data_IF_585440539892
#
_entry.id   IF_585440539892
#
_cell.length_a   1.000
_cell.length_b   1.000
_cell.length_c   1.000
_cell.angle_alpha   90.00
_cell.angle_beta   90.00
_cell.angle_gamma   90.00
#
_symmetry.space_group_name_H-M   'P 1'
#
loop_
_entity.id
_entity.type
_entity.pdbx_description
1 polymer ?
#
# COMPACT_ATOMS: atom_id res chain seq x y z
N UNK A 1 -2.54 -42.40 16.09
CA UNK A 1 -1.75 -42.70 15.21
C UNK A 1 -3.35 -42.23 13.94
N UNK A 2 -4.12 -43.39 13.32
CA UNK A 2 -4.78 -43.06 12.90
C UNK A 2 -5.96 -42.07 12.68
N UNK A 3 -6.44 -41.60 13.93
CA UNK A 3 -7.81 -41.02 14.41
C UNK A 3 -6.92 -39.91 14.21
N UNK A 4 -5.75 -39.33 14.79
CA UNK A 4 -4.77 -38.09 13.79
C UNK A 4 -4.61 -37.63 12.70
N UNK A 5 -4.35 -38.47 11.66
CA UNK A 5 -4.44 -38.35 10.58
C UNK A 5 -5.80 -38.62 10.12
N UNK A 6 -7.37 -39.70 10.47
CA UNK A 6 -8.18 -39.22 10.00
C UNK A 6 -9.24 -37.41 10.51
N UNK A 7 -8.81 -36.96 11.47
CA UNK A 7 -9.12 -35.59 11.89
C UNK A 7 -8.04 -34.75 10.80
N UNK A 8 -6.71 -34.87 10.47
CA UNK A 8 -6.23 -33.83 9.40
C UNK A 8 -6.36 -33.43 8.11
N UNK A 9 -6.98 -35.27 8.02
CA UNK A 9 -7.60 -35.22 6.58
C UNK A 9 -8.93 -34.46 6.40
N UNK A 10 -9.52 -34.97 7.83
CA UNK A 10 -10.96 -34.05 7.56
C UNK A 10 -11.08 -32.85 7.82
N UNK A 11 -10.18 -31.68 8.42
CA UNK A 11 -9.67 -30.67 8.31
C UNK A 11 -9.05 -29.66 6.95
N UNK A 12 -8.30 -31.12 5.95
CA UNK A 12 -7.92 -30.93 4.97
C UNK A 12 -9.41 -30.63 3.71
N UNK A 13 -10.21 -31.67 3.89
CA UNK A 13 -11.59 -32.06 2.90
C UNK A 13 -12.32 -30.44 3.52
N UNK A 14 -12.43 -29.86 4.57
CA UNK A 14 -13.10 -29.15 5.51
C UNK A 14 -13.09 -27.69 4.26
N UNK A 15 -11.75 -27.35 4.67
CA UNK A 15 -10.74 -26.25 4.67
C UNK A 15 -9.95 -26.23 3.06
N UNK A 16 -9.91 -26.91 2.69
CA UNK A 16 -9.48 -27.56 1.37
C UNK A 16 -7.89 -26.44 1.02
N UNK A 17 -7.85 -25.72 0.47
CA UNK A 17 -6.39 -25.01 0.07
C UNK A 17 -5.86 -23.89 1.21
N UNK A 18 -6.56 -23.30 1.89
CA UNK A 18 -6.90 -22.69 2.95
C UNK A 18 -5.81 -23.75 4.34
N UNK A 19 -5.71 -24.80 4.25
CA UNK A 19 -5.06 -25.82 5.21
C UNK A 19 -3.80 -26.65 4.56
N UNK A 20 -2.66 -26.17 5.08
CA UNK A 20 -1.82 -26.91 4.75
C UNK A 20 -1.14 -28.07 5.84
N UNK A 21 -0.70 -28.94 5.52
CA UNK A 21 -0.46 -30.37 6.27
C UNK A 21 1.34 -30.76 5.87
N UNK A 22 2.10 -30.20 6.84
CA UNK A 22 3.38 -31.13 6.91
C UNK A 22 3.56 -32.39 7.57
N UNK A 23 4.91 -32.68 7.54
CA UNK A 23 5.17 -33.65 8.38
C UNK A 23 6.77 -33.93 8.11
N UNK A 24 7.26 -34.17 9.29
CA UNK A 24 8.66 -34.49 9.60
C UNK A 24 9.24 -35.55 7.81
N UNK A 25 10.27 -35.11 7.75
CA UNK A 25 11.06 -35.95 6.44
C UNK A 25 11.14 -37.47 6.60
N UNK A 26 10.81 -38.17 5.77
CA UNK A 26 11.26 -39.37 5.92
C UNK A 26 12.58 -40.29 5.89
N UNK A 27 12.84 -40.56 7.40
CA UNK A 27 14.27 -41.12 7.94
C UNK A 27 14.67 -39.72 8.82
N UNK A 28 13.83 -38.80 9.05
CA UNK A 28 14.51 -37.95 10.28
C UNK A 28 14.33 -38.94 11.80
N UNK A 29 14.86 -38.58 12.71
CA UNK A 29 14.55 -38.98 14.02
C UNK A 29 13.35 -38.91 14.26
N UNK A 30 12.23 -39.41 14.85
CA UNK A 30 11.34 -39.37 15.40
C UNK A 30 10.10 -39.14 14.11
N UNK A 31 10.03 -39.55 12.91
CA UNK A 31 9.41 -39.58 11.80
C UNK A 31 7.88 -40.75 12.02
N UNK A 32 6.89 -40.41 12.21
CA UNK A 32 6.62 -39.10 11.71
C UNK A 32 6.14 -37.72 11.71
N UNK A 33 6.75 -37.77 13.19
CA UNK A 33 6.68 -36.37 14.09
C UNK A 33 7.97 -35.46 13.63
N UNK A 34 7.09 -34.14 13.88
CA UNK A 34 6.47 -33.68 14.12
C UNK A 34 5.42 -33.62 13.03
N UNK A 35 3.84 -33.36 13.11
CA UNK A 35 3.24 -33.41 12.41
C UNK A 35 2.91 -31.98 12.00
N UNK A 36 1.95 -31.53 11.71
CA UNK A 36 1.99 -29.95 11.51
C UNK A 36 0.84 -29.73 10.37
N UNK A 37 -0.27 -28.94 11.01
CA UNK A 37 -1.43 -28.31 9.97
C UNK A 37 -1.51 -27.03 10.34
N UNK A 38 -1.07 -26.33 9.34
CA UNK A 38 -0.94 -24.85 9.14
C UNK A 38 -2.78 -24.51 8.74
N UNK A 39 -3.45 -23.56 9.23
CA UNK A 39 -4.76 -23.18 8.91
C UNK A 39 -4.80 -21.48 9.12
N UNK A 40 -4.62 -20.78 7.62
CA UNK A 40 -4.62 -19.67 6.57
C UNK A 40 -6.52 -19.18 6.93
N UNK A 41 -6.34 -19.11 8.50
CA UNK A 41 -7.59 -18.23 8.85
C UNK A 41 -8.26 -17.16 7.64
N UNK A 42 -8.83 -16.71 6.88
CA UNK A 42 -9.76 -15.79 6.31
C UNK A 42 -10.11 -14.84 6.80
N UNK A 43 -10.14 -13.26 6.72
CA UNK A 43 -11.02 -11.85 7.29
C UNK A 43 -12.39 -12.71 7.41
N UNK A 44 -13.18 -12.56 8.69
CA UNK A 44 -14.46 -12.72 8.65
C UNK A 44 -15.11 -11.87 8.01
N UNK A 45 -16.40 -11.66 7.92
CA UNK A 45 -16.96 -10.46 7.79
C UNK A 45 -17.29 -9.73 8.88
N UNK A 46 -17.50 -10.30 10.02
CA UNK A 46 -17.42 -9.60 11.14
C UNK A 46 -16.25 -8.72 11.46
N UNK A 47 -15.39 -8.70 11.02
CA UNK A 47 -13.61 -8.43 10.56
C UNK A 47 -13.56 -7.55 9.64
N UNK A 48 -14.35 -6.71 9.37
CA UNK A 48 -14.04 -6.44 7.91
C UNK A 48 -13.55 -4.85 7.92
N UNK A 49 -13.80 -4.28 9.40
CA UNK A 49 -13.34 -3.08 9.86
C UNK A 49 -11.25 -3.24 9.83
N UNK A 50 -11.03 -4.39 9.88
CA UNK A 50 -9.59 -4.65 10.34
C UNK A 50 -9.02 -4.87 9.15
N UNK A 51 -7.31 -4.80 8.95
CA UNK A 51 -6.53 -4.87 8.22
C UNK A 51 -5.40 -5.58 8.06
N UNK A 52 -6.24 -6.70 8.89
CA UNK A 52 -5.61 -7.89 8.58
C UNK A 52 -6.25 -9.43 7.94
N UNK A 53 -5.40 -9.64 6.65
CA UNK A 53 -6.30 -10.41 5.33
C UNK A 53 -6.66 -11.99 5.69
N UNK A 54 -5.38 -12.50 6.74
CA UNK A 54 -5.42 -13.70 6.88
C UNK A 54 -4.79 -13.59 8.66
N UNK A 55 -5.05 -15.10 9.16
CA UNK A 55 -4.34 -15.30 10.55
C UNK A 55 -3.90 -16.83 9.94
N UNK A 56 -2.56 -16.84 10.38
CA UNK A 56 -2.00 -18.39 9.77
C UNK A 56 -1.73 -18.88 11.36
N UNK A 57 -2.35 -20.27 11.63
CA UNK A 57 -2.46 -20.46 12.56
C UNK A 57 -1.74 -21.97 12.39
N UNK A 58 -0.59 -22.45 13.16
CA UNK A 58 -0.14 -24.00 13.11
C UNK A 58 0.28 -24.71 14.20
N UNK A 59 -0.82 -25.97 13.93
CA UNK A 59 -1.16 -26.36 15.08
C UNK A 59 0.28 -27.92 15.25
N UNK A 60 1.39 -28.05 15.61
CA UNK A 60 2.51 -29.07 15.93
C UNK A 60 2.16 -29.91 16.87
N UNK A 61 2.09 -31.44 16.48
CA UNK A 61 2.02 -32.44 17.08
C UNK A 61 3.13 -32.73 16.72
N UNK A 62 3.51 -33.17 18.34
CA UNK A 62 4.99 -33.70 18.67
C UNK A 62 4.93 -34.98 19.30
N UNK A 63 3.74 -35.50 19.75
CA UNK A 63 3.61 -37.20 19.98
C UNK A 63 2.20 -37.80 19.57
N UNK A 64 2.77 -38.97 19.60
CA UNK A 64 1.53 -39.89 19.48
C UNK A 64 0.20 -39.73 20.13
N UNK A 65 0.48 -39.46 21.27
CA UNK A 65 -0.62 -39.68 22.26
C UNK A 65 -0.96 -37.81 22.66
N UNK A 66 -2.34 -38.00 22.65
CA UNK A 66 -3.31 -36.65 23.34
C UNK A 66 -2.31 -36.58 24.27
N UNK A 67 -1.87 -35.70 24.79
CA UNK A 67 -1.72 -34.73 26.23
C UNK A 67 -1.11 -33.41 26.13
N UNK A 68 -0.83 -32.90 27.13
CA UNK A 68 -0.96 -31.07 27.81
C UNK A 68 0.52 -30.85 26.48
N UNK A 69 1.49 -31.96 26.48
CA UNK A 69 2.62 -31.08 26.36
C UNK A 69 3.17 -32.07 24.36
N UNK A 70 1.91 -32.54 24.19
CA UNK A 70 1.63 -33.32 22.48
C UNK A 70 1.61 -32.44 21.40
N UNK A 71 1.28 -31.32 21.95
CA UNK A 71 0.76 -30.09 20.79
C UNK A 71 1.32 -28.98 21.40
N UNK A 72 2.08 -28.26 20.33
CA UNK A 72 2.52 -26.68 20.23
C UNK A 72 2.30 -26.00 19.07
N UNK A 73 1.32 -24.38 19.65
CA UNK A 73 0.93 -24.01 18.54
C UNK A 73 1.68 -22.92 18.15
N UNK A 74 1.96 -22.80 16.96
CA UNK A 74 2.94 -21.78 16.74
C UNK A 74 2.37 -20.20 15.25
N UNK A 75 2.53 -19.48 15.56
CA UNK A 75 2.41 -18.44 14.88
C UNK A 75 3.25 -17.54 14.22
N UNK A 76 2.89 -17.56 12.81
CA UNK A 76 4.09 -16.41 12.68
C UNK A 76 4.64 -15.21 12.60
N UNK A 77 5.59 -15.10 12.69
CA UNK A 77 6.19 -13.84 13.35
C UNK A 77 6.07 -12.36 12.30
N UNK A 78 5.17 -12.19 11.76
CA UNK A 78 5.14 -11.05 11.15
C UNK A 78 4.00 -9.91 11.69
N UNK A 79 3.41 -10.61 13.22
CA UNK A 79 2.42 -9.69 13.82
C UNK A 79 3.93 -9.47 14.95
N UNK A 80 3.52 -8.10 15.35
CA UNK A 80 3.80 -7.05 16.43
C UNK A 80 4.32 -7.66 17.42
N UNK A 81 5.51 -7.71 17.80
CA UNK A 81 6.17 -7.72 18.96
C UNK A 81 5.47 -8.89 19.81
N UNK A 82 4.53 -9.19 21.09
CA UNK A 82 4.26 -9.98 21.73
C UNK A 82 3.37 -11.07 21.31
N UNK A 83 2.71 -10.07 20.46
CA UNK A 83 1.39 -10.39 19.73
C UNK A 83 1.31 -12.02 18.87
N UNK A 84 2.64 -12.36 18.35
CA UNK A 84 2.63 -14.23 18.56
C UNK A 84 2.69 -15.23 19.43
N UNK A 85 3.47 -14.62 20.48
CA UNK A 85 3.19 -15.71 21.75
C UNK A 85 2.11 -15.61 22.31
N UNK A 86 1.69 -14.38 22.21
CA UNK A 86 0.16 -13.88 22.81
C UNK A 86 -1.06 -15.25 22.52
N UNK A 87 -1.26 -15.29 21.26
CA UNK A 87 -1.56 -15.77 20.29
C UNK A 87 -1.46 -17.19 20.51
N UNK A 88 -0.45 -17.98 20.40
CA UNK A 88 -0.12 -19.04 20.94
C UNK A 88 -0.60 -19.39 22.31
N UNK A 89 -0.23 -19.06 23.10
CA UNK A 89 -0.87 -19.06 24.25
C UNK A 89 -2.15 -19.08 24.78
N UNK A 90 -2.89 -18.34 23.50
CA UNK A 90 -4.64 -18.28 23.98
C UNK A 90 -5.04 -19.17 23.15
N UNK A 91 -4.63 -19.70 21.81
CA UNK A 91 -4.86 -21.17 21.07
C UNK A 91 -4.57 -21.94 21.79
N UNK A 92 -3.44 -22.78 22.56
CA UNK A 92 -2.70 -23.16 23.36
C UNK A 92 -3.90 -24.29 24.76
N UNK A 93 -4.05 -22.63 25.04
CA UNK A 93 -5.29 -22.70 26.13
C UNK A 93 -6.15 -23.40 25.93
N UNK A 94 -7.16 -22.90 25.00
CA UNK A 94 -8.30 -23.18 24.27
C UNK A 94 -7.89 -24.81 23.96
N UNK A 95 -7.37 -25.27 22.97
CA UNK A 95 -7.24 -26.35 22.92
C UNK A 95 -7.12 -27.42 24.18
N UNK A 96 -6.49 -26.90 25.03
CA UNK A 96 -5.88 -27.75 26.48
C UNK A 96 -7.04 -27.50 27.26
N UNK A 97 -8.68 -26.75 27.01
CA UNK A 97 -9.47 -26.92 27.97
C UNK A 97 -10.58 -27.66 26.55
N UNK A 98 -10.33 -27.74 25.79
CA UNK A 98 -11.17 -28.50 24.90
C UNK A 98 -10.68 -30.37 25.23
N UNK A 99 -9.42 -30.24 24.95
CA UNK A 99 -9.11 -31.67 25.25
C UNK A 99 -9.63 -32.17 26.72
N UNK A 100 -9.81 -31.40 28.24
CA UNK A 100 -10.37 -31.86 28.86
C UNK A 100 -11.70 -32.05 28.90
N UNK A 101 -12.82 -31.50 27.85
CA UNK A 101 -14.33 -31.77 27.46
C UNK A 101 -14.53 -33.20 26.67
N UNK A 102 -13.49 -33.82 26.40
CA UNK A 102 -14.09 -35.37 25.32
C UNK A 102 -15.19 -35.69 25.28
N UNK A 103 -15.84 -35.67 24.76
CA UNK A 103 -17.48 -36.22 24.75
C UNK A 103 -17.67 -37.34 24.20
N UNK A 104 -16.62 -37.59 22.79
CA UNK A 104 -17.03 -38.59 21.86
C UNK A 104 -15.90 -39.12 21.62
N UNK A 105 -16.89 -40.03 20.51
CA UNK A 105 -15.79 -41.35 19.92
C UNK A 105 -15.16 -40.27 18.75
N UNK A 106 -14.02 -40.49 18.14
CA UNK A 106 -13.33 -39.83 17.30
C UNK A 106 -12.80 -38.27 17.66
N UNK A 107 -13.13 -37.66 18.36
CA UNK A 107 -12.55 -35.96 18.84
C UNK A 107 -11.63 -36.48 19.88
N UNK A 108 -10.29 -36.73 19.07
CA UNK A 108 -9.05 -37.11 20.53
C UNK A 108 -8.66 -35.90 20.16
N UNK A 109 -7.89 -35.64 19.40
CA UNK A 109 -7.01 -34.05 19.01
C UNK A 109 -7.89 -32.76 19.24
N UNK A 110 -8.99 -32.43 18.93
CA UNK A 110 -9.93 -31.45 18.82
C UNK A 110 -9.08 -30.57 17.89
N UNK A 111 -8.61 -30.92 17.04
CA UNK A 111 -7.87 -29.69 15.59
C UNK A 111 -8.86 -29.02 15.11
N UNK A 112 -10.07 -29.18 14.60
CA UNK A 112 -10.82 -28.90 14.04
C UNK A 112 -11.50 -28.19 14.68
N UNK A 113 -12.26 -28.48 16.07
CA UNK A 113 -12.55 -27.77 16.90
C UNK A 113 -11.84 -26.28 17.44
N UNK A 114 -10.73 -26.16 17.68
CA UNK A 114 -9.81 -25.09 17.69
C UNK A 114 -9.56 -24.75 16.77
N UNK A 115 -9.39 -24.88 15.30
CA UNK A 115 -9.25 -24.04 14.37
C UNK A 115 -11.02 -23.22 13.79
N UNK A 116 -11.35 -23.62 14.21
CA UNK A 116 -13.31 -22.57 14.36
C UNK A 116 -13.41 -22.07 15.61
N UNK A 117 -12.32 -22.22 16.31
CA UNK A 117 -12.45 -21.54 17.49
C UNK A 117 -11.75 -20.27 17.31
N UNK A 118 -10.37 -20.56 16.67
CA UNK A 118 -9.73 -19.35 16.37
C UNK A 118 -10.27 -18.60 15.22
N UNK A 119 -11.46 -18.96 14.24
CA UNK A 119 -12.35 -18.22 13.47
C UNK A 119 -13.17 -17.33 13.89
N UNK A 120 -13.99 -18.24 14.78
CA UNK A 120 -15.07 -17.14 15.94
C UNK A 120 -14.55 -16.33 16.80
N UNK A 121 -13.20 -16.61 17.37
CA UNK A 121 -12.41 -14.95 17.79
C UNK A 121 -11.06 -14.35 16.96
N UNK A 122 -11.14 -14.28 15.94
CA UNK A 122 -10.21 -13.78 15.19
C UNK A 122 -10.13 -12.12 15.60
N UNK A 123 -10.70 -11.83 15.41
CA UNK A 123 -10.79 -10.21 16.34
C UNK A 123 -10.46 -10.52 17.97
N UNK A 124 -10.84 -11.04 18.56
CA UNK A 124 -10.03 -11.13 19.89
C UNK A 124 -8.85 -11.80 20.09
N UNK A 125 -8.57 -12.29 19.19
CA UNK A 125 -7.26 -12.85 18.99
C UNK A 125 -6.02 -11.48 18.53
N UNK A 126 -6.50 -10.81 17.44
CA UNK A 126 -5.58 -9.53 17.73
C UNK A 126 -5.72 -9.03 18.32
N UNK A 127 -6.91 -8.11 19.44
CA UNK A 127 -7.19 -7.38 20.32
C UNK A 127 -6.39 -7.79 21.45
N UNK A 128 -5.80 -9.42 21.77
CA UNK A 128 -4.65 -9.58 22.82
C UNK A 128 -4.02 -8.80 23.65
N UNK A 129 -3.05 -8.12 22.90
CA UNK A 129 -2.61 -7.37 23.00
C UNK A 129 -2.64 -5.56 22.46
N UNK A 130 -3.62 -4.80 23.14
CA UNK A 130 -4.28 -3.57 22.61
C UNK A 130 -3.31 -2.71 21.78
N UNK A 131 -2.19 -2.79 22.92
CA UNK A 131 -1.13 -1.77 22.37
C UNK A 131 -0.78 -1.90 21.05
N UNK A 132 -0.87 -2.88 20.60
CA UNK A 132 -0.33 -3.18 18.80
C UNK A 132 -1.18 -2.15 17.98
N UNK A 133 -2.79 -2.38 18.82
CA UNK A 133 -4.26 -1.96 17.93
C UNK A 133 -4.17 -0.40 17.77
N UNK A 134 -4.08 0.43 16.59
CA UNK A 134 -4.25 2.05 16.41
C UNK A 134 -5.72 1.36 15.21
N UNK A 135 -5.60 3.10 15.42
CA UNK A 135 -7.41 3.34 14.52
C UNK A 135 -7.37 4.49 13.57
N UNK A 136 -7.78 4.05 12.17
CA UNK A 136 -7.89 5.10 11.39
C UNK A 136 -8.84 5.15 10.79
N UNK A 137 -9.45 6.42 10.61
CA UNK A 137 -10.90 6.54 9.58
C UNK A 137 -10.25 6.48 7.92
N UNK A 138 -10.53 4.88 7.34
CA UNK A 138 -10.10 4.65 5.91
C UNK A 138 -11.88 4.90 5.05
N UNK A 139 -11.81 4.08 4.12
CA UNK A 139 -13.11 3.77 3.50
C UNK A 139 -13.20 1.96 3.55
N UNK A 140 -14.80 2.06 3.42
CA UNK A 140 -15.24 0.46 2.85
C UNK A 140 -15.02 0.02 1.50
N UNK A 141 -15.61 -0.81 1.46
CA UNK A 141 -15.59 -1.75 -0.21
C UNK A 141 -16.42 -0.58 -0.85
N UNK A 142 -17.54 0.18 -0.74
CA UNK A 142 -18.20 0.87 -1.29
C UNK A 142 -17.99 2.33 -0.88
N UNK A 143 -16.69 3.10 -0.36
CA UNK A 143 -16.23 3.94 -0.25
C UNK A 143 -16.62 4.30 0.63
N UNK A 144 -17.63 4.68 1.57
CA UNK A 144 -17.91 4.97 2.97
C UNK A 144 -17.05 5.43 3.94
N UNK A 145 -16.78 6.51 4.24
CA UNK A 145 -15.61 6.35 5.40
C UNK A 145 -16.44 5.57 6.83
N UNK A 146 -15.05 4.82 7.49
CA UNK A 146 -15.43 4.13 8.40
C UNK A 146 -14.23 3.89 9.13
N UNK A 147 -14.45 4.11 10.72
CA UNK A 147 -12.78 3.69 11.64
C UNK A 147 -12.52 2.42 11.13
N UNK A 148 -11.19 2.43 10.65
CA UNK A 148 -10.64 0.85 10.67
C UNK A 148 -9.39 0.97 11.72
N UNK A 149 -8.81 -0.57 11.84
CA UNK A 149 -8.31 -0.89 12.93
C UNK A 149 -6.84 -1.76 11.85
N UNK A 150 -6.16 -1.47 12.64
CA UNK A 150 -4.70 -1.77 12.06
C UNK A 150 -3.29 -2.25 13.36
N UNK A 151 -2.71 -3.19 13.12
CA UNK A 151 -1.20 -3.77 14.02
C UNK A 151 -0.11 -2.75 13.38
N UNK A 152 -0.10 -2.02 14.62
CA UNK A 152 1.39 -1.72 14.58
C UNK A 152 2.01 -2.09 15.32
N UNK A 153 3.42 -1.78 14.72
CA UNK A 153 4.48 -2.57 15.77
C UNK A 153 4.52 -1.79 17.03
N UNK A 154 5.73 -1.83 18.00
CA UNK A 154 6.15 -1.50 18.78
C UNK A 154 7.25 -0.26 18.22
N UNK A 155 6.85 1.23 18.67
CA UNK A 155 7.36 1.99 18.71
C UNK A 155 8.62 2.05 18.04
N UNK A 156 9.04 1.87 17.11
CA UNK A 156 10.59 2.19 16.89
C UNK A 156 11.19 3.04 18.44
N UNK A 157 11.90 3.01 18.77
CA UNK A 157 12.57 3.82 19.94
C UNK A 157 12.07 4.83 19.02
N UNK A 158 12.04 6.27 19.18
CA UNK A 158 12.26 7.25 18.47
C UNK A 158 13.94 7.42 18.98
N UNK A 159 14.39 6.95 17.82
CA UNK A 159 15.79 7.57 17.67
C UNK A 159 16.02 9.11 18.38
N UNK A 160 15.78 9.00 19.45
CA UNK A 160 16.40 10.21 19.86
C UNK A 160 17.31 10.94 18.55
N UNK A 161 17.48 11.27 18.21
CA UNK A 161 17.69 11.68 16.76
C UNK A 161 19.27 12.08 17.60
N UNK A 162 19.88 11.05 17.57
CA UNK A 162 21.45 11.21 17.42
C UNK A 162 21.84 12.17 15.90
N UNK A 163 21.93 13.22 16.31
CA UNK A 163 22.22 14.47 15.46
C UNK A 163 23.46 14.20 15.22
N UNK A 164 23.80 13.36 14.38
CA UNK A 164 24.82 13.06 13.37
C UNK A 164 24.96 14.55 13.09
N UNK A 165 26.19 15.38 13.97
CA UNK A 165 26.53 16.35 13.55
C UNK A 165 27.02 16.39 12.35
N UNK A 166 26.22 16.35 11.09
CA UNK A 166 26.79 16.04 9.93
C UNK A 166 27.37 17.47 9.79
N UNK A 167 28.93 17.16 9.70
CA UNK A 167 29.94 18.86 9.72
C UNK A 167 29.14 19.50 8.99
N UNK A 168 28.52 20.83 9.21
CA UNK A 168 27.64 21.64 8.25
C UNK A 168 29.03 22.00 7.17
N UNK A 169 29.65 22.19 7.66
CA UNK A 169 31.25 22.54 6.33
C UNK A 169 31.03 21.89 4.86
N UNK A 170 30.86 20.48 5.19
CA UNK A 170 30.69 19.36 4.24
C UNK A 170 29.71 19.30 3.42
N UNK A 171 28.02 19.65 3.86
CA UNK A 171 26.87 19.82 3.25
C UNK A 171 27.29 21.29 2.38
N UNK A 172 27.69 22.40 3.50
CA UNK A 172 27.57 23.57 2.84
C UNK A 172 28.52 23.56 1.18
N UNK A 173 29.33 22.60 1.28
CA UNK A 173 30.71 22.67 0.02
C UNK A 173 29.89 21.77 -0.91
N UNK A 174 28.94 20.61 -0.72
CA UNK A 174 28.13 19.99 -1.53
C UNK A 174 27.47 20.69 -2.05
N UNK A 175 27.04 21.58 -1.75
CA UNK A 175 25.92 22.46 -1.99
C UNK A 175 26.35 23.62 -2.89
N UNK A 176 27.20 24.28 -2.65
CA UNK A 176 28.15 25.13 -3.57
C UNK A 176 28.54 24.60 -4.47
N UNK A 177 28.74 23.69 -4.43
CA UNK A 177 29.56 22.98 -5.58
C UNK A 177 28.19 22.25 -6.50
N UNK A 178 27.47 22.29 -6.34
CA UNK A 178 25.90 21.43 -7.18
C UNK A 178 25.33 23.08 -7.51
N UNK A 179 25.47 24.11 -7.06
CA UNK A 179 25.19 25.62 -7.63
C UNK A 179 25.58 26.02 -8.37
N UNK A 180 27.52 25.78 -8.07
CA UNK A 180 28.16 26.35 -9.19
C UNK A 180 27.87 25.88 -10.69
N UNK A 181 27.52 24.55 -10.59
CA UNK A 181 27.78 23.53 -11.68
C UNK A 181 25.92 23.93 -12.10
N UNK A 182 25.04 24.39 -11.45
CA UNK A 182 24.00 24.60 -11.99
C UNK A 182 24.06 26.60 -12.95
N UNK A 183 24.82 26.65 -11.79
CA UNK A 183 24.83 28.59 -12.67
C UNK A 183 26.06 28.04 -13.98
N UNK A 184 26.64 27.40 -13.83
CA UNK A 184 27.45 27.53 -14.98
C UNK A 184 26.44 26.57 -16.12
N UNK A 185 26.18 25.76 -16.29
CA UNK A 185 24.81 25.17 -17.17
C UNK A 185 23.79 26.68 -18.05
N UNK A 186 23.22 27.30 -16.58
CA UNK A 186 22.44 28.26 -17.18
C UNK A 186 23.30 29.06 -18.11
N UNK A 187 24.03 29.89 -17.42
CA UNK A 187 25.42 30.75 -18.69
C UNK A 187 25.60 30.42 -19.40
N UNK A 188 25.71 28.92 -19.93
CA UNK A 188 26.18 28.59 -20.97
C UNK A 188 24.97 28.12 -21.89
N UNK A 189 23.29 27.93 -21.18
CA UNK A 189 22.30 27.99 -21.78
C UNK A 189 22.00 29.68 -22.54
N UNK A 190 22.18 30.38 -21.53
CA UNK A 190 22.36 32.22 -21.62
C UNK A 190 23.13 32.28 -22.88
N UNK A 191 24.46 31.89 -23.08
CA UNK A 191 25.17 32.21 -24.01
C UNK A 191 24.78 31.83 -25.30
N UNK A 192 24.42 30.43 -25.41
CA UNK A 192 23.60 30.02 -27.16
C UNK A 192 22.61 30.51 -27.10
N UNK A 193 21.49 30.89 -26.20
CA UNK A 193 20.23 31.67 -26.60
C UNK A 193 20.89 32.96 -27.04
N UNK A 194 21.87 33.91 -26.52
CA UNK A 194 22.29 35.21 -27.30
C UNK A 194 22.90 35.06 -28.64
N UNK A 195 23.79 33.95 -28.77
CA UNK A 195 24.38 33.73 -30.17
C UNK A 195 23.34 33.42 -30.96
N UNK A 196 22.44 33.14 -30.84
CA UNK A 196 21.63 32.30 -31.97
C UNK A 196 20.41 33.48 -32.10
N UNK A 197 20.27 34.35 -31.06
CA UNK A 197 19.46 35.53 -31.34
C UNK A 197 19.85 36.41 -32.09
N UNK A 198 21.10 36.95 -32.09
CA UNK A 198 22.48 37.59 -32.51
C UNK A 198 22.25 37.30 -34.07
N UNK A 199 22.80 35.88 -34.18
CA UNK A 199 22.01 35.36 -35.77
C UNK A 199 20.96 35.69 -36.34
N UNK A 200 19.97 35.21 -35.98
CA UNK A 200 18.68 35.63 -36.04
C UNK A 200 18.62 36.60 -36.63
N UNK A 201 19.26 38.33 -35.91
CA UNK A 201 19.14 39.78 -35.82
C UNK A 201 19.94 39.79 -37.15
N UNK A 202 21.22 39.24 -37.48
CA UNK A 202 22.02 39.39 -38.43
C UNK A 202 21.45 39.16 -39.60
N UNK A 203 20.93 37.86 -39.79
CA UNK A 203 19.81 37.33 -40.58
C UNK A 203 18.66 38.36 -41.10
N UNK A 204 18.05 38.30 -40.10
CA UNK A 204 16.72 39.13 -40.36
C UNK A 204 17.80 41.32 -40.91
N UNK A 205 18.16 41.27 -40.53
CA UNK A 205 18.97 42.64 -40.91
C UNK A 205 19.62 41.92 -42.63
N UNK A 206 19.63 41.24 -42.83
CA UNK A 206 20.33 40.39 -44.25
C UNK A 206 19.26 40.48 -44.92
N UNK A 207 18.38 40.71 -44.86
CA UNK A 207 16.35 40.08 -45.21
C UNK A 207 16.50 39.00 -46.04
N UNK A 208 17.08 37.89 -44.96
CA UNK A 208 16.47 36.44 -45.50
C UNK A 208 15.79 35.79 -44.11
N UNK A 209 15.00 35.53 -44.62
CA UNK A 209 14.41 34.47 -43.18
C UNK A 209 14.65 33.31 -43.10
N UNK A 210 14.40 32.50 -42.31
CA UNK A 210 14.70 30.75 -41.67
C UNK A 210 14.38 29.98 -43.39
N UNK A 211 13.62 30.13 -44.28
CA UNK A 211 13.92 29.50 -45.76
C UNK A 211 14.54 30.04 -46.82
N UNK A 212 15.51 30.80 -46.47
CA UNK A 212 16.35 31.65 -47.41
C UNK A 212 15.80 31.97 -48.70
N UNK A 213 14.56 32.38 -48.53
CA UNK A 213 13.37 33.11 -49.71
C UNK A 213 13.56 34.71 -49.39
N UNK A 214 14.16 35.23 -50.07
CA UNK A 214 13.76 36.90 -50.13
C UNK A 214 12.34 37.43 -50.44
N UNK A 215 12.21 38.08 -49.41
CA UNK A 215 10.49 39.03 -49.58
C UNK A 215 10.34 39.20 -50.78
N UNK A 216 9.06 38.49 -51.00
CA UNK A 216 8.43 38.50 -52.26
C UNK A 216 7.08 39.79 -52.01
N UNK A 217 7.56 40.82 -52.36
CA UNK A 217 6.10 41.83 -52.12
C UNK A 217 4.78 41.41 -52.77
N UNK A 218 3.97 41.16 -51.45
CA UNK A 218 3.14 40.57 -52.13
C UNK A 218 1.92 41.92 -53.23
N UNK A 219 1.45 41.66 -54.28
CA UNK A 219 0.61 42.96 -54.74
C UNK A 219 -0.71 43.14 -53.72
N UNK A 220 -0.73 44.54 -54.08
CA UNK A 220 -1.81 44.71 -53.28
C UNK A 220 -3.00 43.94 -53.02
N UNK A 221 -3.28 43.09 -54.22
CA UNK A 221 -4.44 41.93 -54.65
C UNK A 221 -4.07 41.21 -53.97
N UNK A 222 -3.10 40.52 -53.58
CA UNK A 222 -3.10 39.21 -52.75
C UNK A 222 -3.17 39.70 -51.19
N UNK A 223 -2.68 41.11 -50.68
CA UNK A 223 -2.67 41.49 -49.63
C UNK A 223 -4.58 41.60 -49.42
N UNK A 224 -5.38 41.90 -50.17
CA UNK A 224 -6.24 41.63 -49.95
C UNK A 224 -7.60 40.94 -49.57
N UNK A 225 -7.01 39.64 -50.09
CA UNK A 225 -7.42 38.45 -50.09
C UNK A 225 -7.06 37.52 -48.81
N UNK A 226 -5.49 37.78 -48.25
CA UNK A 226 -5.11 37.27 -46.73
C UNK A 226 -5.80 37.85 -45.83
N UNK A 227 -6.29 39.25 -45.99
CA UNK A 227 -7.24 39.80 -45.28
C UNK A 227 -8.63 39.40 -45.03
N UNK A 228 -9.13 39.04 -46.02
CA UNK A 228 -10.53 37.93 -45.71
C UNK A 228 -10.76 37.20 -44.97
N UNK A 229 -9.23 36.62 -45.21
CA UNK A 229 -9.39 35.68 -43.89
C UNK A 229 -9.03 35.51 -43.30
N UNK A 230 -8.33 36.62 -42.47
CA UNK A 230 -7.85 36.94 -40.97
C UNK A 230 -9.63 37.51 -40.85
N UNK A 231 -10.12 38.69 -41.27
CA UNK A 231 -11.76 38.85 -40.98
C UNK A 231 -12.40 37.39 -40.40
N UNK A 232 -12.83 36.65 -40.89
CA UNK A 232 -13.40 35.44 -40.98
C UNK A 232 -12.96 34.34 -40.05
N UNK A 233 -11.49 34.49 -40.18
CA UNK A 233 -11.02 33.68 -38.63
C UNK A 233 -11.09 34.68 -37.27
N UNK A 234 -11.14 35.58 -37.45
CA UNK A 234 -11.58 37.12 -36.07
C UNK A 234 -13.14 36.37 -35.97
N UNK A 235 -13.33 35.39 -35.04
CA UNK A 235 -14.74 34.98 -34.09
C UNK A 235 -15.14 36.68 -34.02
N UNK A 236 -16.34 36.65 -34.24
CA UNK A 236 -17.35 37.61 -33.59
C UNK A 236 -17.41 38.00 -32.47
N UNK A 237 -16.14 39.13 -32.32
CA UNK A 237 -16.33 39.49 -30.58
C UNK A 237 -17.76 39.98 -30.02
N UNK A 238 -18.70 39.28 -29.48
CA UNK A 238 -19.63 39.77 -28.37
C UNK A 238 -19.25 40.87 -28.40
N UNK A 239 -20.18 42.56 -28.85
CA UNK A 239 -19.66 43.65 -27.69
C UNK A 239 -20.36 42.79 -26.61
N UNK A 240 -19.46 43.54 -25.55
CA UNK A 240 -20.19 43.61 -24.11
C UNK A 240 -21.08 44.55 -23.96
N UNK A 241 -22.05 44.68 -23.87
CA UNK A 241 -23.20 45.59 -23.51
C UNK A 241 -23.54 45.69 -22.29
N UNK A 242 -22.71 47.01 -21.56
CA UNK A 242 -22.37 47.10 -19.91
C UNK A 242 -23.62 47.30 -19.33
N UNK A 243 -23.83 47.07 -17.67
CA UNK A 243 -25.46 46.91 -17.53
C UNK A 243 -26.16 48.63 -17.25
N UNK A 244 -25.57 49.62 -17.91
CA UNK A 244 -25.94 50.54 -18.01
C UNK A 244 -27.30 51.09 -18.84
N UNK A 245 -27.82 49.50 -19.69
CA UNK A 245 -29.35 49.85 -20.20
C UNK A 245 -30.78 49.49 -19.73
N UNK A 246 -30.55 49.38 -18.07
CA UNK A 246 -31.88 49.22 -17.63
C UNK A 246 -31.50 50.22 -16.08
N UNK A 247 -31.99 51.93 -16.27
CA UNK A 247 -32.61 52.66 -15.26
C UNK A 247 -33.83 52.35 -15.04
N UNK A 248 -34.47 52.05 -14.02
CA UNK A 248 -35.72 52.16 -13.89
C UNK A 248 -36.16 53.52 -13.47
N UNK A 249 -37.29 54.16 -14.55
CA UNK A 249 -37.46 55.26 -14.38
C UNK A 249 -38.79 55.44 -13.13
N UNK A 250 -38.59 55.98 -12.13
CA UNK A 250 -39.43 56.53 -11.23
C UNK A 250 -40.57 56.99 -12.12
N UNK A 251 -41.40 56.80 -12.03
CA UNK A 251 -42.81 57.33 -12.26
C UNK A 251 -43.03 58.24 -10.73
N UNK A 252 -43.07 59.51 -11.23
CA UNK A 252 -44.28 60.49 -9.93
C UNK A 252 -45.55 60.70 -10.20
#
# INVERSE_FOLDING_TARGET
MQELQAELKSAKERWAKEVELSKAEKGAPGYPFPVACTRYVPRPESAAAWDCEELPVRFVVRSAEPGPEAVSVEVPPFFPGELPAEMEKAVEKEWRKQLGKKKGKGELWMVEKTLEWVESHFVDLLRLVPAYVDTYIGCDDLGASMRRYTLVGPAAPEDEDEEEEVDEEEQERRLQEFLAREQARIEAEIEEKFKSDEEKRRAAEAGMFEDGQKVRQLSKKELAELNKSRKERSGHRWRKTGPKAHKPVKDE
#
